data_IF_049453326298
#
_entry.id   IF_049453326298
#
_cell.length_a   1.000
_cell.length_b   1.000
_cell.length_c   1.000
_cell.angle_alpha   90.00
_cell.angle_beta   90.00
_cell.angle_gamma   90.00
#
_symmetry.space_group_name_H-M   'P 1'
#
loop_
_entity.id
_entity.type
_entity.pdbx_description
1 polymer ?
#
# COMPACT_ATOMS: atom_id res chain seq x y z
N UNK A 1 17.83 9.01 -0.21
CA UNK A 1 17.45 8.73 -1.34
C UNK A 1 15.82 8.35 -1.33
N UNK A 2 14.92 8.96 -1.78
CA UNK A 2 13.63 7.45 -1.31
C UNK A 2 12.86 7.04 -2.14
N UNK A 3 12.85 5.51 -1.81
CA UNK A 3 12.15 4.61 -2.71
C UNK A 3 10.71 4.24 -2.45
N UNK A 4 9.43 3.45 -3.42
CA UNK A 4 10.27 4.20 -4.38
C UNK A 4 10.32 5.49 -5.21
N UNK A 5 11.27 5.70 -6.77
CA UNK A 5 11.20 7.50 -6.41
C UNK A 5 9.89 8.19 -6.79
N UNK A 6 9.57 9.03 -6.13
CA UNK A 6 8.26 9.45 -6.01
C UNK A 6 8.23 10.64 -7.71
N UNK A 7 6.85 11.26 -7.86
CA UNK A 7 6.73 11.86 -8.76
C UNK A 7 7.44 12.89 -9.28
N UNK A 8 7.38 13.63 -8.14
CA UNK A 8 8.39 15.10 -7.79
C UNK A 8 9.39 15.18 -6.63
N UNK A 9 10.22 15.43 -6.31
CA UNK A 9 11.02 15.57 -5.72
C UNK A 9 12.60 16.63 -6.31
N UNK A 10 11.55 18.21 -5.94
CA UNK A 10 12.57 19.01 -6.24
C UNK A 10 13.90 18.70 -5.33
N UNK A 11 15.13 18.86 -6.21
CA UNK A 11 16.47 19.34 -4.82
C UNK A 11 16.14 20.39 -3.93
N UNK A 12 16.35 20.21 -2.34
CA UNK A 12 16.46 21.01 -1.64
C UNK A 12 17.90 20.77 -0.80
N UNK A 13 18.11 21.72 0.25
CA UNK A 13 19.18 21.98 0.74
C UNK A 13 18.93 21.92 2.65
N UNK A 14 19.82 21.60 3.04
CA UNK A 14 19.30 21.22 4.60
C UNK A 14 18.71 20.23 5.06
N UNK A 15 18.53 20.68 7.01
CA UNK A 15 17.96 19.72 7.16
C UNK A 15 16.95 20.12 8.25
N UNK A 16 15.90 19.77 8.51
CA UNK A 16 14.76 19.71 9.73
C UNK A 16 15.75 19.22 11.03
N UNK A 17 15.89 19.70 12.42
CA UNK A 17 16.38 19.08 13.21
C UNK A 17 15.52 17.72 14.28
N UNK A 18 15.59 17.01 14.59
CA UNK A 18 14.45 16.41 15.61
C UNK A 18 15.54 16.82 16.35
N UNK A 19 14.88 16.96 17.91
CA UNK A 19 14.96 17.02 18.95
C UNK A 19 13.94 16.58 20.07
N UNK A 20 14.02 16.56 21.42
CA UNK A 20 12.61 16.20 22.19
C UNK A 20 11.85 17.20 22.09
N UNK A 21 12.06 18.68 22.24
CA UNK A 21 11.70 19.61 22.28
C UNK A 21 10.57 19.96 20.84
N UNK A 22 10.51 19.06 19.71
CA UNK A 22 9.61 19.19 18.47
C UNK A 22 8.99 18.43 19.10
N UNK A 23 7.32 19.21 18.55
CA UNK A 23 6.31 18.91 19.05
C UNK A 23 5.64 18.64 17.64
N UNK A 24 4.33 17.77 17.72
CA UNK A 24 3.94 17.10 16.28
C UNK A 24 2.20 17.97 16.15
N UNK A 25 2.05 18.84 15.39
CA UNK A 25 0.89 19.36 15.26
C UNK A 25 -0.37 18.09 14.08
N UNK A 26 -1.57 17.66 14.92
CA UNK A 26 -2.41 16.86 14.29
C UNK A 26 -3.29 17.38 13.80
N UNK A 27 -3.77 17.65 12.70
CA UNK A 27 -5.08 18.50 11.85
C UNK A 27 -5.64 17.21 11.28
N UNK A 28 -7.08 17.44 11.06
CA UNK A 28 -8.28 16.53 10.42
C UNK A 28 -8.12 14.63 11.22
N UNK A 29 -8.54 13.92 10.29
CA UNK A 29 -8.20 12.36 10.79
C UNK A 29 -6.72 11.75 10.67
N UNK A 30 -5.56 12.66 11.45
CA UNK A 30 -4.30 12.05 10.64
C UNK A 30 -3.45 11.12 12.29
N UNK A 31 -4.74 11.41 13.16
CA UNK A 31 -4.01 10.74 14.70
C UNK A 31 -3.17 9.55 14.01
N UNK A 32 -3.81 8.42 13.67
CA UNK A 32 -2.54 7.37 12.92
C UNK A 32 -1.76 7.59 12.23
N UNK A 33 -1.34 8.19 11.36
CA UNK A 33 -0.08 8.46 10.59
C UNK A 33 0.95 9.53 11.76
N UNK A 34 0.28 10.15 12.38
CA UNK A 34 0.94 11.00 13.13
C UNK A 34 1.60 9.70 14.50
N UNK A 35 1.00 8.94 14.82
CA UNK A 35 1.15 7.72 15.43
C UNK A 35 2.80 7.40 15.30
N UNK A 36 1.98 6.62 13.94
CA UNK A 36 2.94 5.54 12.86
C UNK A 36 4.43 6.66 12.77
N UNK A 37 4.52 7.70 12.20
CA UNK A 37 5.55 8.91 12.38
C UNK A 37 6.21 9.08 13.68
N UNK A 38 5.69 9.34 14.69
CA UNK A 38 5.98 9.44 16.38
C UNK A 38 7.20 8.07 16.14
N UNK A 39 6.38 7.11 16.49
CA UNK A 39 6.90 5.27 16.52
C UNK A 39 8.55 5.35 15.68
N UNK A 40 8.32 5.65 14.27
CA UNK A 40 9.69 5.92 13.56
C UNK A 40 10.85 6.63 14.09
N UNK A 41 10.23 7.77 14.63
CA UNK A 41 11.09 9.17 15.37
C UNK A 41 11.91 8.35 16.80
N UNK A 42 10.65 7.72 17.25
CA UNK A 42 11.57 7.02 18.79
C UNK A 42 11.87 6.03 18.53
N UNK A 43 11.75 4.74 17.61
CA UNK A 43 12.57 3.94 17.60
C UNK A 43 14.14 4.33 16.88
N UNK A 44 14.38 5.38 15.75
CA UNK A 44 15.55 5.83 15.52
C UNK A 44 16.59 6.78 16.51
N UNK A 45 15.86 7.86 17.23
CA UNK A 45 16.15 8.51 17.93
C UNK A 45 15.98 8.61 19.71
N UNK A 46 14.96 7.95 20.00
CA UNK A 46 14.67 7.55 21.59
C UNK A 46 13.82 8.98 21.98
N UNK A 47 13.04 9.82 21.19
CA UNK A 47 12.19 11.02 21.32
C UNK A 47 10.48 10.49 21.56
N UNK A 48 9.98 10.86 22.55
CA UNK A 48 8.48 10.73 22.55
C UNK A 48 8.00 12.39 22.17
N UNK A 49 7.80 12.43 21.16
CA UNK A 49 7.97 13.67 20.60
C UNK A 49 5.82 14.11 21.09
N UNK A 50 5.74 14.97 21.61
CA UNK A 50 4.11 15.36 21.98
C UNK A 50 3.47 15.96 21.08
N UNK A 51 2.50 16.13 21.24
CA UNK A 51 1.32 16.83 20.58
C UNK A 51 0.81 18.17 20.98
N UNK A 52 1.01 19.24 19.89
CA UNK A 52 0.95 20.80 20.31
C UNK A 52 0.34 21.37 19.17
N UNK A 53 -0.53 21.85 19.34
CA UNK A 53 -0.95 23.03 18.12
C UNK A 53 -0.20 23.74 17.32
N UNK A 54 0.89 23.74 18.12
CA UNK A 54 1.85 24.58 17.71
C UNK A 54 3.25 23.94 17.10
N UNK A 55 3.17 22.84 16.91
CA UNK A 55 3.99 21.65 16.72
C UNK A 55 4.55 22.07 15.08
N UNK A 56 5.71 22.30 15.14
CA UNK A 56 6.79 22.37 13.86
C UNK A 56 6.53 20.93 13.11
N UNK A 57 6.39 20.20 13.33
CA UNK A 57 5.82 18.63 12.63
C UNK A 57 4.68 18.55 12.18
N UNK A 58 4.03 19.04 11.11
CA UNK A 58 2.49 18.72 10.81
C UNK A 58 1.93 17.75 9.80
N UNK A 59 1.59 16.82 10.76
CA UNK A 59 0.25 16.03 9.65
C UNK A 59 -0.75 16.36 9.43
N UNK A 60 -1.66 16.66 8.46
CA UNK A 60 -3.02 17.24 8.09
C UNK A 60 -3.15 16.08 7.35
N UNK A 61 -4.79 15.88 7.70
CA UNK A 61 -5.40 14.97 6.48
C UNK A 61 -6.37 15.81 6.65
N UNK A 62 -6.34 16.35 4.81
CA UNK A 62 -7.34 17.30 4.04
C UNK A 62 -8.03 16.33 3.12
N UNK A 63 -9.25 16.23 3.64
CA UNK A 63 -10.15 15.66 2.13
C UNK A 63 -10.26 16.57 1.17
N UNK A 64 -10.53 17.86 1.44
CA UNK A 64 -10.10 19.43 -0.04
C UNK A 64 -8.81 18.70 -0.67
N UNK A 65 -7.92 18.16 -0.38
CA UNK A 65 -6.99 18.14 -1.31
C UNK A 65 -7.48 17.56 -2.73
N UNK A 66 -6.33 17.59 -3.57
CA UNK A 66 -7.08 17.51 -5.29
C UNK A 66 -5.82 17.08 -5.84
N UNK A 67 -5.72 16.41 -7.04
CA UNK A 67 -4.50 16.43 -7.65
C UNK A 67 -3.02 15.30 -7.64
N UNK A 68 -3.76 14.68 -6.40
CA UNK A 68 -2.73 13.28 -6.36
C UNK A 68 -3.26 12.10 -5.80
N UNK A 69 -4.65 11.48 -6.09
CA UNK A 69 -5.52 10.52 -6.10
C UNK A 69 -5.26 10.06 -5.10
N UNK A 70 -5.74 8.89 -4.50
CA UNK A 70 -6.16 8.10 -3.31
C UNK A 70 -5.04 7.51 -2.56
N UNK A 71 -3.65 7.31 -3.03
CA UNK A 71 -2.82 6.87 -2.56
C UNK A 71 -1.52 8.36 -2.30
N UNK A 72 -1.99 9.62 -2.97
CA UNK A 72 -0.98 10.50 -3.25
C UNK A 72 -0.92 11.47 -1.45
N UNK A 73 0.31 11.92 -1.58
CA UNK A 73 0.78 13.14 -1.01
C UNK A 73 1.77 14.14 -0.90
N UNK A 74 1.40 15.45 -0.42
CA UNK A 74 2.52 16.13 -0.26
C UNK A 74 3.70 16.13 0.94
N UNK A 75 4.54 16.08 1.04
CA UNK A 75 5.60 16.13 1.97
C UNK A 75 6.41 17.19 1.71
N UNK A 76 6.60 18.34 2.54
CA UNK A 76 7.59 19.40 2.91
C UNK A 76 8.37 19.33 4.32
N UNK A 77 10.23 19.30 3.90
CA UNK A 77 10.48 19.06 5.14
C UNK A 77 11.62 20.57 4.73
N UNK A 78 11.73 21.25 5.57
CA UNK A 78 12.62 22.97 5.90
C UNK A 78 13.39 22.56 6.85
N UNK A 79 14.54 23.56 7.04
CA UNK A 79 15.04 23.61 8.16
C UNK A 79 14.19 24.30 9.37
N UNK A 80 13.11 24.59 9.60
CA UNK A 80 12.10 25.22 10.28
C UNK A 80 10.95 24.23 10.76
N UNK A 81 10.44 23.72 9.88
CA UNK A 81 9.19 22.79 9.81
C UNK A 81 9.23 22.03 8.75
N UNK A 82 8.42 20.59 8.99
CA UNK A 82 7.88 19.51 8.02
C UNK A 82 6.31 19.53 8.33
N UNK A 83 6.01 19.63 7.23
CA UNK A 83 4.68 19.29 6.69
C UNK A 83 4.51 18.46 5.71
N UNK A 84 3.41 17.41 6.28
CA UNK A 84 2.58 16.03 5.56
C UNK A 84 1.43 16.48 5.44
N UNK A 85 0.89 16.33 4.67
CA UNK A 85 -0.53 16.42 3.55
C UNK A 85 -0.91 15.24 2.78
N UNK A 86 -1.89 15.08 3.08
CA UNK A 86 -2.77 13.77 2.10
C UNK A 86 -4.45 13.97 2.33
N UNK A 87 -4.93 13.37 1.39
CA UNK A 87 -6.57 13.60 1.08
C UNK A 87 -6.89 12.22 1.92
N UNK A 88 -6.35 11.31 1.72
CA UNK A 88 -6.71 9.89 2.57
C UNK A 88 -5.72 10.16 3.85
N UNK A 89 -6.39 8.45 4.27
CA UNK A 89 -5.43 7.88 5.50
C UNK A 89 -3.74 7.17 4.78
N UNK A 90 -4.42 6.89 3.03
CA UNK A 90 -3.33 6.19 2.72
C UNK A 90 -2.37 6.82 1.96
N UNK A 91 -2.55 8.15 1.60
CA UNK A 91 -1.82 8.96 1.47
C UNK A 91 -0.77 9.43 2.08
N UNK A 92 -1.61 9.80 3.56
CA UNK A 92 -0.64 9.46 4.72
C UNK A 92 0.53 8.72 5.35
N UNK A 93 0.06 7.31 5.27
CA UNK A 93 0.56 6.84 5.27
C UNK A 93 2.05 6.25 4.47
N UNK A 94 1.82 6.73 3.60
CA UNK A 94 2.78 6.53 2.13
C UNK A 94 3.80 7.21 2.78
N UNK A 95 3.55 9.05 2.75
CA UNK A 95 3.85 9.62 3.30
C UNK A 95 5.17 10.01 4.10
N UNK A 96 4.48 9.43 4.92
CA UNK A 96 4.94 8.98 6.53
C UNK A 96 6.44 7.97 6.25
N UNK A 97 6.12 6.98 4.99
CA UNK A 97 7.42 6.49 4.26
C UNK A 97 8.60 7.19 4.04
N UNK A 98 8.04 8.11 3.43
CA UNK A 98 8.90 8.62 2.93
C UNK A 98 9.74 9.58 3.85
N UNK A 99 9.12 10.28 4.44
CA UNK A 99 9.87 11.07 5.85
C UNK A 99 10.96 9.65 7.03
N UNK A 100 10.44 8.87 6.83
CA UNK A 100 11.07 8.18 7.21
C UNK A 100 12.47 7.95 6.76
N UNK A 101 12.26 7.53 5.25
CA UNK A 101 13.58 7.58 4.45
C UNK A 101 14.35 8.78 4.17
N UNK A 102 13.95 10.44 4.74
CA UNK A 102 14.28 11.13 4.92
C UNK A 102 15.40 11.56 5.67
N UNK A 103 14.90 10.56 6.96
CA UNK A 103 15.70 10.80 8.48
C UNK A 103 17.06 10.25 8.57
N UNK A 104 17.91 10.72 8.79
CA UNK A 104 19.36 10.19 9.16
C UNK A 104 19.94 9.89 10.47
N UNK A 105 20.62 9.59 10.84
CA UNK A 105 21.57 8.46 11.69
C UNK A 105 21.99 9.85 12.80
N UNK A 106 22.11 10.78 12.34
CA UNK A 106 22.30 11.89 13.17
C UNK A 106 21.15 12.49 13.96
N UNK A 107 20.03 12.29 13.41
CA UNK A 107 18.37 12.77 14.24
C UNK A 107 18.39 14.12 13.79
N UNK A 108 18.33 13.78 12.54
CA UNK A 108 17.91 14.97 11.39
C UNK A 108 17.01 14.86 10.18
N UNK A 109 15.93 15.46 9.34
CA UNK A 109 15.61 14.95 8.52
C UNK A 109 15.86 15.85 7.58
N UNK A 110 16.38 15.03 6.38
CA UNK A 110 16.96 15.95 4.75
C UNK A 110 15.51 17.14 4.44
N UNK A 111 16.43 18.10 3.70
CA UNK A 111 15.03 18.63 3.44
C UNK A 111 14.77 18.22 1.92
N UNK A 112 13.09 18.76 2.03
CA UNK A 112 12.88 18.11 0.57
C UNK A 112 11.27 18.69 0.10
N UNK A 113 11.12 18.55 -0.87
CA UNK A 113 9.82 18.83 -1.33
C UNK A 113 9.21 17.78 -2.15
N UNK A 114 8.26 16.86 -1.80
CA UNK A 114 7.57 15.67 -2.47
C UNK A 114 6.57 15.86 -2.53
N UNK A 115 6.14 15.73 -3.86
CA UNK A 115 4.42 15.55 -4.49
C UNK A 115 4.35 14.38 -4.80
N UNK A 116 3.90 13.39 -4.35
CA UNK A 116 3.82 12.04 -4.77
C UNK A 116 2.68 10.92 -5.10
N UNK A 117 2.74 10.24 -6.17
CA UNK A 117 1.51 9.36 -6.05
C UNK A 117 1.97 8.39 -7.01
N UNK A 118 1.15 7.00 -6.55
CA UNK A 118 1.51 5.67 -7.55
C UNK A 118 0.73 6.10 -9.06
N UNK A 119 1.88 5.11 -9.97
CA UNK A 119 2.02 5.00 -11.01
C UNK A 119 0.61 4.18 -11.56
N UNK A 120 0.66 3.15 -10.35
CA UNK A 120 -0.06 2.10 -10.12
C UNK A 120 -0.65 1.75 -9.46
N UNK A 121 -1.79 1.36 -9.27
CA UNK A 121 -2.77 1.25 -8.09
C UNK A 121 -2.55 -0.19 -7.38
N UNK A 122 -2.01 -1.03 -8.15
CA UNK A 122 -1.74 -2.86 -7.89
C UNK A 122 -0.29 -2.71 -7.93
N UNK A 123 0.05 -2.52 -6.25
CA UNK A 123 1.80 -2.94 -6.12
C UNK A 123 2.04 -4.15 -5.03
N UNK A 124 1.74 -5.40 -5.76
CA UNK A 124 1.71 -6.37 -4.96
C UNK A 124 2.78 -7.44 -4.73
N UNK A 125 3.41 -8.27 -4.18
CA UNK A 125 4.20 -9.53 -3.56
C UNK A 125 2.94 -10.56 -4.02
N UNK A 126 3.54 -11.73 -4.41
CA UNK A 126 3.44 -13.30 -4.55
C UNK A 126 3.72 -13.98 -3.45
N UNK A 127 3.21 -14.67 -2.43
CA UNK A 127 3.75 -15.25 -1.35
C UNK A 127 2.92 -16.70 -0.79
N UNK A 128 3.91 -17.65 -0.48
CA UNK A 128 3.06 -18.64 0.30
C UNK A 128 3.06 -18.47 2.02
N UNK A 129 1.74 -19.01 2.27
CA UNK A 129 1.62 -18.76 3.74
C UNK A 129 2.42 -19.00 4.54
N UNK A 130 3.69 -17.69 4.91
CA UNK A 130 4.88 -18.19 5.68
C UNK A 130 4.50 -17.57 7.46
N UNK A 131 4.98 -18.78 8.23
CA UNK A 131 5.24 -18.63 9.63
C UNK A 131 5.03 -16.68 10.34
N UNK A 132 3.68 -16.53 11.28
CA UNK A 132 3.35 -15.87 11.48
C UNK A 132 4.30 -14.59 11.94
N UNK A 133 5.26 -14.96 12.16
CA UNK A 133 6.51 -13.75 12.03
C UNK A 133 7.12 -12.88 11.17
N UNK A 134 7.21 -14.28 9.74
CA UNK A 134 7.29 -14.12 8.39
C UNK A 134 6.29 -13.23 7.62
N UNK A 135 5.53 -13.70 7.94
CA UNK A 135 4.51 -12.62 7.48
C UNK A 135 4.64 -11.21 7.88
N UNK A 136 4.57 -10.98 9.03
CA UNK A 136 4.46 -9.43 9.80
C UNK A 136 5.89 -9.16 9.22
N UNK A 137 7.03 -9.48 8.95
CA UNK A 137 8.00 -8.84 8.45
C UNK A 137 7.85 -8.41 7.05
N UNK A 138 7.46 -9.46 6.16
CA UNK A 138 7.22 -9.25 4.80
C UNK A 138 6.21 -7.86 4.81
N UNK A 139 4.70 -8.09 5.29
CA UNK A 139 4.12 -6.80 5.28
C UNK A 139 4.94 -5.40 5.93
N UNK A 140 5.63 -5.26 7.08
CA UNK A 140 6.09 -4.39 7.27
C UNK A 140 7.46 -3.79 5.84
N UNK A 141 7.98 -4.64 5.17
CA UNK A 141 8.69 -4.47 4.59
C UNK A 141 7.69 -4.21 3.14
N UNK A 142 6.40 -4.35 3.18
CA UNK A 142 5.89 -4.45 1.70
C UNK A 142 5.33 -2.85 2.33
N UNK A 143 4.59 -2.31 3.38
CA UNK A 143 4.53 -1.33 3.92
C UNK A 143 5.33 0.19 3.39
N UNK A 144 6.83 -0.17 3.96
CA UNK A 144 8.02 0.92 3.63
C UNK A 144 8.64 0.95 2.52
N UNK A 145 7.73 -0.12 1.52
CA UNK A 145 8.09 0.54 0.30
C UNK A 145 7.04 0.65 -1.05
N UNK A 146 5.45 1.07 0.01
CA UNK A 146 4.33 1.71 -0.95
C UNK A 146 3.97 0.60 -1.80
N UNK A 147 4.06 -0.88 -1.03
CA UNK A 147 3.11 -2.18 -1.90
C UNK A 147 2.31 -1.97 -1.03
N UNK A 148 1.14 -2.41 -1.17
CA UNK A 148 -0.25 -2.45 -1.15
C UNK A 148 -1.43 -3.96 -1.17
N UNK A 149 -0.65 -4.52 -1.38
CA UNK A 149 -0.91 -5.99 -1.85
C UNK A 149 -0.35 -7.07 -1.92
N UNK A 150 -0.75 -8.05 -1.26
CA UNK A 150 0.01 -9.62 -0.70
C UNK A 150 -1.29 -10.44 -1.36
N UNK A 151 -1.03 -11.12 -2.33
CA UNK A 151 -0.81 -12.20 -2.63
C UNK A 151 -1.17 -13.19 -2.32
N UNK A 152 -1.71 -14.21 -1.71
CA UNK A 152 -1.20 -15.20 -0.69
C UNK A 152 -2.10 -16.94 -1.13
N UNK A 153 -1.46 -18.27 -0.99
CA UNK A 153 -2.01 -19.24 -1.05
C UNK A 153 -2.57 -19.51 -0.05
N UNK A 154 -3.53 -19.74 0.44
CA UNK A 154 -4.08 -19.82 1.87
C UNK A 154 -4.82 -21.18 2.17
N UNK A 155 -3.05 -22.11 2.21
CA UNK A 155 -2.93 -23.23 3.00
C UNK A 155 -2.95 -22.96 4.52
N UNK A 156 -3.37 -23.80 5.17
CA UNK A 156 -3.43 -23.86 6.73
C UNK A 156 -4.67 -23.52 7.51
N UNK A 157 -4.17 -22.94 8.95
CA UNK A 157 -4.87 -22.63 10.27
C UNK A 157 -5.79 -21.20 10.03
N UNK A 158 -6.98 -21.08 9.91
CA UNK A 158 -7.93 -20.27 9.72
C UNK A 158 -7.36 -19.12 10.85
N UNK A 159 -6.99 -19.15 12.25
CA UNK A 159 -6.96 -18.11 12.96
C UNK A 159 -5.53 -17.31 11.90
N UNK A 160 -4.05 -17.99 11.82
CA UNK A 160 -3.13 -17.25 11.58
C UNK A 160 -3.45 -16.93 9.94
N UNK A 161 -4.50 -17.13 9.11
CA UNK A 161 -5.08 -16.24 7.92
C UNK A 161 -5.28 -15.16 8.69
N UNK A 162 -6.80 -15.24 9.65
CA UNK A 162 -7.12 -14.03 10.36
C UNK A 162 -5.63 -13.16 11.02
N UNK A 163 -5.11 -13.14 11.20
CA UNK A 163 -3.88 -12.83 12.13
C UNK A 163 -3.32 -11.98 10.56
N UNK A 164 -2.92 -12.62 9.64
CA UNK A 164 -2.66 -12.11 8.72
C UNK A 164 -3.18 -10.82 7.57
N UNK A 165 -4.66 -11.05 7.39
CA UNK A 165 -5.22 -10.36 7.27
C UNK A 165 -5.50 -9.31 7.71
N UNK A 166 -5.66 -9.09 9.10
CA UNK A 166 -6.02 -8.08 10.11
C UNK A 166 -4.62 -7.03 10.02
N UNK A 167 -3.33 -7.73 10.15
CA UNK A 167 -2.01 -7.44 10.30
C UNK A 167 -2.16 -5.96 8.95
N UNK A 168 -2.34 -7.12 8.11
CA UNK A 168 -2.52 -6.16 6.75
C UNK A 168 -2.85 -5.14 6.18
N UNK A 169 -4.42 -5.30 6.78
CA UNK A 169 -5.12 -4.02 6.20
C UNK A 169 -4.74 -2.70 7.97
N UNK A 170 -4.12 -3.18 8.91
CA UNK A 170 -3.56 -2.43 9.82
C UNK A 170 -2.48 -1.25 8.94
N UNK A 171 -1.69 -2.12 8.25
CA UNK A 171 -0.49 -1.48 7.41
C UNK A 171 -0.95 -0.96 6.37
N UNK A 172 -2.15 -1.20 5.40
CA UNK A 172 -2.37 -0.56 4.27
C UNK A 172 -2.62 -1.75 3.46
N UNK A 173 -2.10 -3.14 3.66
CA UNK A 173 -2.01 -4.13 2.50
C UNK A 173 -3.21 -4.91 2.32
N UNK A 174 -3.43 -4.80 1.62
CA UNK A 174 -4.97 -5.90 1.18
C UNK A 174 -4.77 -7.42 0.94
N UNK A 175 -4.89 -8.15 1.51
CA UNK A 175 -4.26 -9.40 1.32
C UNK A 175 -5.52 -10.11 0.48
N UNK A 176 -4.88 -10.34 -0.20
CA UNK A 176 -5.94 -11.33 -1.51
C UNK A 176 -5.53 -12.62 -1.73
N UNK A 177 -6.92 -13.64 -1.54
CA UNK A 177 -6.41 -14.83 -1.78
C UNK A 177 -6.10 -15.58 -2.97
N UNK A 178 -5.45 -16.94 -3.23
CA UNK A 178 -6.03 -17.76 -4.04
C UNK A 178 -6.78 -18.98 -3.93
N UNK A 179 -7.73 -18.89 -4.25
CA UNK A 179 -9.02 -19.74 -3.85
C UNK A 179 -9.08 -20.52 -4.83
N UNK A 180 -9.39 -22.37 -4.36
CA UNK A 180 -9.54 -23.25 -4.90
C UNK A 180 -11.28 -24.02 -4.75
N UNK A 181 -12.05 -24.85 -5.13
CA UNK A 181 -13.13 -25.44 -4.53
C UNK A 181 -12.80 -25.87 -3.00
N UNK A 182 -11.44 -26.43 -2.92
CA UNK A 182 -11.01 -26.76 -1.40
C UNK A 182 -10.91 -25.55 -0.39
N UNK A 183 -10.66 -24.03 -0.44
CA UNK A 183 -10.28 -23.53 0.12
C UNK A 183 -11.46 -22.45 -0.11
N UNK A 184 -12.69 -22.30 -0.30
CA UNK A 184 -13.68 -21.54 -0.53
C UNK A 184 -14.25 -21.12 0.84
N UNK A 185 -14.33 -21.62 1.96
CA UNK A 185 -14.77 -21.49 2.78
C UNK A 185 -13.88 -20.82 3.64
N UNK A 186 -12.50 -20.55 3.37
CA UNK A 186 -11.80 -19.49 3.62
C UNK A 186 -12.22 -17.80 2.80
N UNK A 187 -13.06 -17.64 2.04
CA UNK A 187 -13.47 -16.51 1.18
C UNK A 187 -13.97 -15.49 2.65
N UNK A 188 -14.48 -15.75 3.36
CA UNK A 188 -15.13 -14.99 4.06
C UNK A 188 -13.56 -14.10 5.37
N UNK A 189 -12.76 -14.76 5.55
CA UNK A 189 -11.32 -14.65 6.02
C UNK A 189 -10.70 -12.71 5.42
N UNK A 190 -10.70 -13.24 4.24
CA UNK A 190 -10.37 -12.13 3.27
C UNK A 190 -11.97 -11.02 3.16
N UNK A 191 -11.31 -9.91 3.86
CA UNK A 191 -12.41 -8.20 3.24
C UNK A 191 -11.69 -8.35 1.67
N UNK A 192 -10.84 -8.52 0.69
CA UNK A 192 -10.58 -8.02 -0.23
C UNK A 192 -11.77 -8.78 -0.89
N UNK A 193 -12.67 -7.58 -2.13
CA UNK A 193 -12.88 -7.65 -3.17
C UNK A 193 -12.81 -8.39 -4.17
N UNK A 194 -11.50 -8.65 -3.98
CA UNK A 194 -10.47 -9.34 -5.22
C UNK A 194 -10.44 -10.62 -4.70
N UNK A 195 -10.44 -12.41 -5.67
CA UNK A 195 -9.86 -13.38 -5.37
C UNK A 195 -9.53 -13.90 -6.31
N UNK A 196 -8.06 -14.42 -6.32
CA UNK A 196 -7.31 -15.11 -7.73
C UNK A 196 -7.98 -16.39 -7.49
N UNK A 197 -8.46 -17.14 -8.32
CA UNK A 197 -9.05 -18.01 -9.15
C UNK A 197 -7.54 -19.47 -9.42
N UNK A 198 -6.96 -18.90 -9.45
CA UNK A 198 -5.29 -19.99 -10.15
C UNK A 198 -5.86 -20.18 -11.35
N UNK A 199 -5.63 -21.18 -12.19
CA UNK A 199 -5.86 -21.35 -13.62
C UNK A 199 -7.14 -21.97 -13.85
N UNK A 200 -7.94 -21.90 -12.66
CA UNK A 200 -9.43 -22.49 -12.75
C UNK A 200 -10.13 -21.62 -13.91
N UNK A 201 -10.98 -22.36 -14.52
CA UNK A 201 -11.61 -21.76 -15.29
C UNK A 201 -13.16 -21.25 -14.57
N UNK A 202 -13.74 -20.19 -15.11
CA UNK A 202 -14.64 -19.57 -14.33
C UNK A 202 -15.87 -20.14 -14.79
N UNK A 203 -16.67 -21.20 -14.40
CA UNK A 203 -17.44 -21.95 -14.58
C UNK A 203 -18.32 -21.07 -14.14
N UNK A 204 -19.99 -21.19 -14.48
CA UNK A 204 -21.18 -20.59 -13.88
C UNK A 204 -21.65 -20.51 -12.56
N UNK A 205 -21.19 -22.07 -11.94
CA UNK A 205 -21.94 -22.01 -10.82
C UNK A 205 -20.31 -21.37 -9.72
N UNK A 206 -19.05 -21.13 -10.44
CA UNK A 206 -18.03 -20.37 -9.13
C UNK A 206 -18.47 -18.98 -9.63
N UNK A 207 -18.70 -18.65 -11.13
CA UNK A 207 -19.06 -17.03 -11.13
C UNK A 207 -20.35 -16.67 -9.67
N UNK A 208 -21.16 -17.34 -9.91
CA UNK A 208 -22.63 -17.17 -8.90
C UNK A 208 -21.89 -17.19 -7.60
N UNK A 209 -21.26 -18.11 -7.36
CA UNK A 209 -20.43 -18.01 -6.14
C UNK A 209 -20.26 -16.91 -5.67
N UNK A 210 -19.03 -16.26 -6.11
CA UNK A 210 -18.18 -15.23 -5.73
C UNK A 210 -18.89 -13.92 -6.07
N UNK A 211 -20.07 -14.22 -7.13
CA UNK A 211 -20.70 -12.94 -7.08
C UNK A 211 -21.71 -12.63 -5.65
N UNK A 212 -22.16 -13.70 -5.32
CA UNK A 212 -23.16 -13.77 -4.03
C UNK A 212 -22.39 -13.74 -2.87
N UNK A 213 -20.94 -13.43 -2.52
CA UNK A 213 -19.58 -13.22 -1.85
C UNK A 213 -19.55 -11.54 -1.99
N UNK A 214 -19.99 -11.06 -3.25
CA UNK A 214 -19.54 -9.80 -3.78
C UNK A 214 -18.13 -9.90 -4.02
N UNK A 215 -17.68 -10.86 -4.86
CA UNK A 215 -16.13 -10.95 -4.94
C UNK A 215 -16.20 -10.88 -6.45
N UNK A 216 -15.23 -10.26 -6.85
CA UNK A 216 -14.18 -9.98 -8.58
C UNK A 216 -13.02 -11.35 -8.57
N UNK A 217 -13.25 -12.10 -9.50
CA UNK A 217 -12.05 -13.02 -9.80
C UNK A 217 -11.29 -12.08 -10.69
N UNK A 218 -9.76 -12.68 -10.13
CA UNK A 218 -8.58 -12.31 -10.97
C UNK A 218 -7.81 -13.66 -11.29
N UNK A 219 -6.94 -13.79 -12.57
CA UNK A 219 -6.40 -15.30 -12.47
C UNK A 219 -5.15 -14.76 -13.06
N UNK A 220 -4.28 -16.50 -13.29
CA UNK A 220 -3.13 -16.12 -14.40
C UNK A 220 -3.30 -15.98 -15.29
N UNK A 221 -2.25 -15.05 -16.34
CA UNK A 221 -2.51 -15.65 -17.55
C UNK A 221 -2.14 -16.87 -17.90
N UNK A 222 -3.02 -17.36 -19.09
CA UNK A 222 -3.15 -18.76 -19.44
C UNK A 222 -1.52 -18.61 -20.91
N UNK A 223 -1.30 -18.08 -20.98
CA UNK A 223 -0.34 -17.86 -22.29
C UNK A 223 -1.31 -17.84 -23.77
N UNK A 224 -2.45 -17.36 -23.57
CA UNK A 224 -3.32 -17.10 -24.64
C UNK A 224 -3.17 -15.67 -25.48
N UNK A 225 -3.51 -15.73 -26.31
CA UNK A 225 -3.22 -13.92 -26.81
C UNK A 225 -4.66 -12.86 -26.33
N UNK A 226 -5.54 -13.66 -25.67
CA UNK A 226 -6.56 -12.72 -25.25
C UNK A 226 -6.55 -12.74 -23.59
N UNK A 227 -6.20 -11.30 -23.60
CA UNK A 227 -5.85 -11.11 -22.19
C UNK A 227 -7.26 -11.15 -21.13
N UNK A 228 -7.14 -12.18 -20.07
CA UNK A 228 -8.29 -12.49 -19.21
C UNK A 228 -8.23 -12.13 -18.12
N UNK A 229 -9.17 -10.67 -18.32
CA UNK A 229 -9.33 -9.21 -17.26
C UNK A 229 -10.90 -10.00 -16.97
N UNK A 230 -10.93 -10.98 -15.78
CA UNK A 230 -12.28 -10.77 -15.64
C UNK A 230 -13.03 -10.31 -14.47
N UNK A 231 -14.09 -9.42 -15.20
CA UNK A 231 -14.88 -8.20 -14.25
C UNK A 231 -15.91 -9.15 -14.15
N UNK A 232 -16.78 -8.79 -13.26
CA UNK A 232 -18.14 -9.35 -13.23
C UNK A 232 -18.61 -10.55 -14.10
N UNK A 233 -18.85 -9.97 -15.22
CA UNK A 233 -19.18 -11.01 -16.30
C UNK A 233 -17.92 -11.12 -17.48
N UNK A 234 -17.12 -11.37 -17.19
CA UNK A 234 -15.62 -11.93 -17.41
C UNK A 234 -15.39 -10.68 -18.87
N UNK A 235 -15.67 -9.73 -18.95
CA UNK A 235 -15.16 -8.05 -19.72
C UNK A 235 -14.99 -7.36 -18.53
N UNK A 236 -13.53 -6.51 -19.28
CA UNK A 236 -13.27 -5.65 -18.93
C UNK A 236 -14.34 -4.41 -18.72
N UNK A 237 -14.88 -3.97 -16.67
CA UNK A 237 -15.10 -2.14 -16.93
C UNK A 237 -14.28 -1.47 -17.41
N UNK A 238 -14.38 -0.96 -18.77
CA UNK A 238 -13.84 0.85 -18.36
C UNK A 238 -14.03 1.69 -17.13
N UNK A 239 -12.61 1.97 -16.51
CA UNK A 239 -12.51 2.61 -15.53
C UNK A 239 -11.71 1.84 -14.07
N UNK A 240 -11.93 0.93 -14.38
CA UNK A 240 -10.89 -0.36 -13.07
C UNK A 240 -9.51 -0.06 -13.25
N UNK A 241 -9.10 0.80 -12.96
CA UNK A 241 -7.67 0.96 -13.77
C UNK A 241 -6.68 0.11 -12.91
N UNK A 242 -7.37 -0.37 -11.72
CA UNK A 242 -6.51 -1.87 -10.80
C UNK A 242 -5.98 -2.87 -11.79
N UNK A 243 -7.17 -3.32 -12.43
CA UNK A 243 -7.36 -4.46 -13.33
C UNK A 243 -6.42 -4.22 -14.39
N UNK A 244 -6.05 -3.75 -15.41
CA UNK A 244 -4.88 -3.83 -16.28
C UNK A 244 -3.20 -3.88 -15.85
N UNK A 245 -3.13 -3.21 -14.50
CA UNK A 245 -2.18 -3.86 -13.93
C UNK A 245 -1.78 -5.20 -13.47
N UNK A 246 -2.82 -5.97 -13.09
CA UNK A 246 -3.19 -7.41 -12.94
C UNK A 246 -2.39 -8.12 -13.73
N UNK A 247 -2.81 -8.07 -15.32
CA UNK A 247 -2.99 -9.06 -16.11
C UNK A 247 -1.53 -9.16 -17.38
N UNK A 248 -0.86 -8.30 -17.28
CA UNK A 248 0.75 -8.05 -17.92
C UNK A 248 1.90 -8.27 -17.09
N UNK A 249 1.77 -7.80 -15.71
CA UNK A 249 2.87 -7.22 -15.13
C UNK A 249 3.06 -8.26 -14.00
N UNK A 250 3.54 -9.65 -14.69
CA UNK A 250 3.87 -10.62 -13.45
C UNK A 250 5.65 -11.30 -14.25
N UNK A 251 6.60 -11.05 -13.40
CA UNK A 251 7.96 -12.01 -13.09
C UNK A 251 7.54 -13.24 -12.77
N UNK A 252 7.18 -14.21 -13.82
CA UNK A 252 7.30 -15.85 -14.04
C UNK A 252 8.50 -16.46 -14.07
N UNK A 253 9.70 -16.85 -13.60
CA UNK A 253 10.72 -17.82 -13.56
C UNK A 253 11.82 -17.00 -15.05
N UNK A 254 12.12 -15.77 -14.81
CA UNK A 254 13.32 -15.73 -14.81
C UNK A 254 13.12 -14.90 -16.52
N UNK A 255 11.85 -14.51 -17.05
CA UNK A 255 11.22 -14.13 -18.23
C UNK A 255 10.17 -13.06 -18.19
N UNK A 256 10.69 -11.40 -18.78
CA UNK A 256 9.71 -10.74 -18.85
C UNK A 256 8.41 -10.47 -20.12
N UNK A 257 7.63 -10.63 -19.16
CA UNK A 257 5.94 -10.43 -20.59
C UNK A 257 6.16 -9.07 -20.98
N UNK A 258 6.47 -8.14 -22.24
CA UNK A 258 6.81 -6.81 -22.41
C UNK A 258 5.26 -6.74 -22.90
N UNK A 259 4.20 -5.76 -22.08
CA UNK A 259 4.23 -4.64 -22.49
C UNK A 259 3.74 -3.79 -21.36
N UNK A 260 4.44 -2.97 -20.62
CA UNK A 260 4.18 -1.86 -19.34
C UNK A 260 2.58 -1.31 -19.79
N UNK A 261 1.12 -1.58 -19.03
CA UNK A 261 0.48 -0.39 -19.24
C UNK A 261 0.65 0.62 -19.25
N UNK A 262 0.47 1.88 -20.03
CA UNK A 262 0.71 3.25 -20.02
C UNK A 262 -0.43 3.51 -18.83
N UNK A 263 0.43 4.22 -17.59
CA UNK A 263 -0.53 4.50 -16.62
C UNK A 263 -1.48 5.56 -16.61
N UNK A 264 -3.12 5.30 -16.06
CA UNK A 264 -3.85 6.11 -16.39
C UNK A 264 -3.53 7.74 -16.06
N UNK A 265 -4.12 8.68 -16.52
CA UNK A 265 -3.69 10.14 -16.58
C UNK A 265 -4.42 11.02 -15.67
#
# INVERSE_FOLDING_TARGET
MIVPMPASAPRRTGAFPLTEEVAVRVTGQARTAAALLREHIFRQTGYLLAESPDGMLMVTHDPAMRGLGPEGYALLVSNHAVMLRAGTQAGLRHGVQSFRQLMTRDGTVRAADVQDSPAFAWRGVTSALLPPAEMRKAIDKMAAYKLNVLHVFPEGDPDHIREVVEYGLDHGITVVPEISPATIDLLELFPSRWVHIGRAKLSGKLATLLERHNRLPVRWHDGSDHTDVLGPHGRLTEGDDGLRAVANAGWVGGHFTAAAVTPAR
#
